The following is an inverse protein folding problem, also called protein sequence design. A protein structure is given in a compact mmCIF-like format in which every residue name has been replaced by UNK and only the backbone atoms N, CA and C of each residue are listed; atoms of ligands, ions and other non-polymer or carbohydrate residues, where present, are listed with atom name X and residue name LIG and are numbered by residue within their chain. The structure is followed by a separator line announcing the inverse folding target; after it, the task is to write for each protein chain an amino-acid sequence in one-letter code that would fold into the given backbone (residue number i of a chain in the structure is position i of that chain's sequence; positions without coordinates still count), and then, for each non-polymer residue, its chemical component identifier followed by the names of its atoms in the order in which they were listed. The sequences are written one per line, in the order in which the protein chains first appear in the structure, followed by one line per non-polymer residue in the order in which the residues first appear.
data_IF_280464757688
#
_entry.id   IF_280464757688
#
_cell.length_a   1.000
_cell.length_b   1.000
_cell.length_c   1.000
_cell.angle_alpha   90.00
_cell.angle_beta   90.00
_cell.angle_gamma   90.00
#
_symmetry.space_group_name_H-M   'P 1'
#
loop_
_entity.id
_entity.type
_entity.pdbx_description
1 polymer ?
#
# COMPACT_ATOMS: atom_id res chain seq x y z
N UNK A 1 -12.72 -30.79 3.93
CA UNK A 1 -13.10 -29.83 4.61
C UNK A 1 -12.30 -28.43 3.94
N UNK A 2 -13.23 -27.75 3.16
CA UNK A 2 -12.62 -26.57 2.77
C UNK A 2 -12.49 -25.56 3.55
N UNK A 3 -11.35 -25.17 3.97
CA UNK A 3 -10.86 -24.11 4.99
C UNK A 3 -11.33 -22.17 3.87
N UNK A 4 -12.23 -22.10 4.61
CA UNK A 4 -12.89 -20.39 4.47
C UNK A 4 -12.00 -19.21 4.33
N UNK A 5 -11.54 -18.95 3.39
CA UNK A 5 -10.35 -17.80 3.57
C UNK A 5 -10.86 -16.74 4.05
N UNK A 6 -10.88 -16.41 5.02
CA UNK A 6 -11.67 -14.97 5.28
C UNK A 6 -11.19 -13.92 4.82
N UNK A 7 -12.16 -13.43 3.54
CA UNK A 7 -11.87 -12.30 2.71
C UNK A 7 -12.43 -10.91 3.37
N UNK A 8 -12.04 -9.59 3.53
CA UNK A 8 -12.91 -8.66 3.93
C UNK A 8 -11.75 -7.04 3.88
N UNK A 9 -10.16 -7.38 3.91
CA UNK A 9 -10.08 -5.73 3.93
C UNK A 9 -9.21 -5.53 3.33
N UNK A 10 -7.79 -6.49 2.18
CA UNK A 10 -7.19 -6.13 1.41
C UNK A 10 -7.92 -5.69 -0.08
N UNK A 11 -8.85 -6.30 -0.77
CA UNK A 11 -9.48 -6.12 -1.84
C UNK A 11 -9.58 -4.95 -1.93
N UNK A 12 -10.84 -4.87 -0.62
CA UNK A 12 -11.48 -3.15 -0.78
C UNK A 12 -10.49 -1.76 -0.89
N UNK A 13 -9.21 -1.99 0.06
CA UNK A 13 -8.56 -0.93 0.32
C UNK A 13 -7.85 -0.63 -1.05
N UNK A 14 -7.36 -1.91 -2.14
CA UNK A 14 -6.80 -1.51 -3.59
C UNK A 14 -8.07 -1.48 -4.62
N UNK A 15 -8.92 -1.75 -4.40
CA UNK A 15 -10.39 -1.02 -5.30
C UNK A 15 -10.07 0.58 -5.15
N UNK A 16 -10.50 0.86 -3.91
CA UNK A 16 -10.48 2.41 -3.79
C UNK A 16 -9.13 3.37 -3.86
N UNK A 17 -8.21 2.42 -3.89
CA UNK A 17 -6.71 3.13 -4.29
C UNK A 17 -6.72 2.61 -5.92
N UNK A 18 -7.11 2.14 -6.68
CA UNK A 18 -7.11 1.87 -7.52
C UNK A 18 -8.47 3.27 -8.61
N UNK A 19 -9.63 2.77 -7.83
CA UNK A 19 -10.50 4.39 -8.49
C UNK A 19 -10.31 5.37 -7.95
N UNK A 20 -9.27 5.45 -7.16
CA UNK A 20 -8.72 7.11 -6.84
C UNK A 20 -7.97 7.62 -7.90
N UNK A 21 -6.68 6.26 -8.23
CA UNK A 21 -5.87 6.51 -9.20
C UNK A 21 -6.58 6.94 -10.65
N UNK A 22 -7.30 6.16 -10.71
CA UNK A 22 -8.53 6.10 -12.33
C UNK A 22 -8.98 7.60 -12.64
N UNK A 23 -9.21 7.71 -11.40
CA UNK A 23 -9.74 9.28 -11.37
C UNK A 23 -8.61 10.44 -11.34
N UNK A 24 -7.96 10.37 -10.63
CA UNK A 24 -6.81 11.37 -10.94
C UNK A 24 -6.10 11.02 -12.27
N UNK A 25 -5.83 10.17 -12.68
CA UNK A 25 -5.37 9.89 -14.25
C UNK A 25 -6.60 10.31 -15.32
N UNK A 26 -7.70 10.20 -15.44
CA UNK A 26 -8.59 10.81 -15.84
C UNK A 26 -8.62 12.39 -16.07
N UNK A 27 -8.61 13.17 -14.73
CA UNK A 27 -8.48 14.11 -15.02
C UNK A 27 -7.28 14.69 -15.50
N UNK A 28 -6.39 14.29 -15.39
CA UNK A 28 -5.03 14.84 -16.07
C UNK A 28 -5.58 14.72 -16.90
N UNK A 29 -5.33 13.45 -18.08
CA UNK A 29 -5.54 13.48 -19.40
C UNK A 29 -6.96 14.29 -19.90
N UNK A 30 -7.39 14.64 -19.19
CA UNK A 30 -8.68 15.22 -19.97
C UNK A 30 -7.98 17.06 -20.07
N UNK A 31 -6.91 17.41 -18.54
CA UNK A 31 -6.43 18.61 -18.95
C UNK A 31 -5.35 18.97 -20.03
N UNK A 32 -4.74 17.62 -19.99
CA UNK A 32 -3.45 17.36 -21.29
C UNK A 32 -4.78 17.43 -22.64
N UNK A 33 -5.81 17.20 -22.89
CA UNK A 33 -6.27 17.14 -23.84
C UNK A 33 -6.79 18.74 -24.38
N UNK A 34 -7.46 19.38 -22.96
CA UNK A 34 -8.06 20.82 -23.19
C UNK A 34 -6.47 21.80 -23.95
N UNK A 35 -5.55 21.95 -23.09
CA UNK A 35 -4.30 22.38 -23.46
C UNK A 35 -3.91 22.00 -25.05
N UNK A 36 -3.78 21.00 -25.55
CA UNK A 36 -3.39 20.45 -27.03
C UNK A 36 -4.36 21.22 -27.79
N UNK A 37 -6.00 21.10 -27.47
CA UNK A 37 -6.89 21.72 -28.03
C UNK A 37 -6.98 23.41 -28.57
N UNK A 38 -6.57 23.62 -27.39
CA UNK A 38 -6.53 25.02 -27.53
C UNK A 38 -4.89 25.45 -27.88
N UNK A 39 -3.82 24.82 -27.78
CA UNK A 39 -2.49 25.61 -27.92
C UNK A 39 -2.87 25.28 -30.24
N UNK A 40 -3.01 23.76 -30.24
CA UNK A 40 -3.40 23.39 -31.85
C UNK A 40 -4.55 24.66 -32.34
N UNK A 41 -5.53 24.64 -31.97
CA UNK A 41 -7.35 25.33 -32.35
C UNK A 41 -6.40 27.29 -32.63
N UNK A 42 -5.56 27.61 -31.63
CA UNK A 42 -5.61 28.94 -31.76
C UNK A 42 -4.38 29.59 -32.93
N UNK A 43 -3.22 28.63 -32.78
CA UNK A 43 -2.68 28.27 -34.15
C UNK A 43 -2.87 27.86 -35.16
N UNK A 44 -3.95 27.28 -35.62
CA UNK A 44 -4.81 27.14 -36.60
C UNK A 44 -6.07 28.10 -37.21
N UNK A 45 -6.67 28.27 -36.17
CA UNK A 45 -7.73 28.97 -36.52
C UNK A 45 -7.31 31.05 -36.36
N UNK A 46 -6.41 31.00 -35.40
CA UNK A 46 -6.23 32.86 -35.58
C UNK A 46 -5.00 32.81 -35.70
N UNK A 47 -3.58 32.10 -35.89
CA UNK A 47 -2.52 32.68 -36.40
C UNK A 47 -2.17 32.25 -37.75
N UNK A 48 -2.86 31.33 -38.18
CA UNK A 48 -2.51 31.03 -39.80
C UNK A 48 -3.37 31.85 -40.50
N UNK A 49 -5.03 32.41 -40.49
CA UNK A 49 -5.64 33.23 -41.03
C UNK A 49 -4.94 34.40 -41.44
N UNK A 50 -4.72 34.94 -40.17
CA UNK A 50 -3.60 36.16 -39.96
C UNK A 50 -2.62 36.58 -40.83
N UNK A 51 -1.96 35.31 -40.95
CA UNK A 51 -0.60 35.29 -41.49
C UNK A 51 -0.57 35.38 -42.74
N UNK A 52 -1.99 34.31 -43.44
CA UNK A 52 -2.02 34.31 -44.85
C UNK A 52 -3.04 36.08 -45.68
N UNK A 53 -3.64 37.25 -44.10
CA UNK A 53 -4.46 38.05 -44.71
C UNK A 53 -3.22 39.07 -45.01
N UNK A 54 -2.04 38.71 -44.21
CA UNK A 54 -0.83 40.13 -44.06
C UNK A 54 0.26 39.35 -45.31
N UNK A 55 0.44 38.21 -45.47
CA UNK A 55 1.03 37.96 -46.27
C UNK A 55 2.23 39.07 -46.97
N UNK A 56 1.35 39.85 -48.27
CA UNK A 56 2.26 40.83 -48.49
C UNK A 56 2.79 42.23 -48.20
N UNK A 57 2.65 41.98 -46.91
CA UNK A 57 2.63 42.88 -45.25
C UNK A 57 4.32 42.65 -44.75
N UNK A 58 4.48 41.21 -44.50
CA UNK A 58 5.36 40.44 -43.83
C UNK A 58 6.85 40.91 -44.94
N UNK A 59 8.16 41.06 -44.05
CA UNK A 59 9.16 41.14 -44.62
C UNK A 59 9.65 40.11 -45.45
N UNK A 60 9.41 38.97 -44.35
CA UNK A 60 9.79 37.37 -45.25
C UNK A 60 8.29 36.34 -44.92
N UNK A 61 7.25 36.46 -45.68
CA UNK A 61 6.54 35.87 -45.28
C UNK A 61 6.94 33.77 -45.69
N UNK A 62 7.78 33.88 -46.25
CA UNK A 62 7.60 32.24 -46.50
C UNK A 62 8.42 32.03 -45.47
N UNK A 63 9.51 32.53 -44.81
CA UNK A 63 10.16 31.73 -42.94
C UNK A 63 9.28 32.14 -42.22
N UNK A 64 7.97 33.26 -42.10
CA UNK A 64 6.85 33.15 -41.07
C UNK A 64 6.24 31.93 -41.25
N UNK A 65 5.55 31.62 -42.66
CA UNK A 65 5.02 30.25 -42.87
C UNK A 65 5.26 28.71 -42.71
N UNK A 66 7.01 28.97 -43.08
CA UNK A 66 7.73 28.01 -42.56
C UNK A 66 7.83 27.52 -41.17
N UNK A 67 8.20 28.71 -40.41
CA UNK A 67 8.07 28.44 -38.50
C UNK A 67 7.21 28.12 -38.16
N UNK A 68 5.61 28.44 -38.80
CA UNK A 68 4.41 27.88 -38.62
C UNK A 68 4.16 26.63 -38.91
N UNK A 69 4.66 26.35 -40.14
CA UNK A 69 3.78 24.74 -40.04
C UNK A 69 5.09 24.04 -39.12
N UNK A 70 6.53 24.69 -38.32
CA UNK A 70 7.28 23.74 -37.69
C UNK A 70 6.91 23.41 -36.71
N UNK A 71 6.36 24.87 -35.79
CA UNK A 71 5.84 24.79 -34.75
C UNK A 71 4.32 23.85 -34.28
N UNK A 72 3.19 23.85 -35.79
CA UNK A 72 2.60 23.40 -36.08
C UNK A 72 2.86 21.30 -35.85
N UNK A 73 3.66 21.04 -36.67
CA UNK A 73 4.00 19.65 -36.45
C UNK A 73 5.06 19.26 -35.17
N UNK A 74 5.61 20.31 -34.51
CA UNK A 74 6.37 19.90 -33.01
C UNK A 74 5.26 19.75 -32.24
N UNK A 75 4.29 20.57 -32.12
CA UNK A 75 2.99 21.04 -31.23
C UNK A 75 2.32 19.53 -31.38
N UNK A 76 1.96 19.49 -32.51
CA UNK A 76 1.40 18.02 -32.67
C UNK A 76 1.93 16.97 -32.07
N UNK A 77 3.20 16.59 -32.78
CA UNK A 77 3.80 15.48 -31.86
C UNK A 77 3.91 15.47 -30.52
N UNK A 78 4.01 16.55 -29.85
CA UNK A 78 4.26 16.68 -28.29
C UNK A 78 2.96 16.39 -28.17
N UNK A 79 1.94 16.84 -28.58
CA UNK A 79 0.59 16.68 -28.11
C UNK A 79 -0.02 14.68 -28.02
N UNK A 80 0.67 14.71 -29.17
CA UNK A 80 0.43 12.59 -29.48
C UNK A 80 1.61 12.38 -28.21
N UNK A 81 2.71 12.65 -27.69
CA UNK A 81 3.46 12.20 -26.90
C UNK A 81 2.84 12.47 -25.53
N UNK A 82 2.41 13.30 -25.29
CA UNK A 82 1.50 13.83 -24.22
C UNK A 82 0.34 12.76 -23.77
N UNK A 83 -0.58 11.96 -24.52
CA UNK A 83 -1.24 11.56 -24.55
C UNK A 83 -0.70 10.22 -24.63
N UNK A 84 -0.21 9.69 -25.23
CA UNK A 84 0.45 8.39 -24.70
C UNK A 84 1.58 8.38 -23.48
N UNK A 85 1.36 9.63 -22.53
CA UNK A 85 2.42 9.43 -21.46
C UNK A 85 3.70 9.37 -21.62
N UNK A 86 4.51 9.49 -22.93
CA UNK A 86 5.55 9.69 -23.04
C UNK A 86 6.37 10.59 -22.88
N UNK A 87 7.73 10.35 -22.25
CA UNK A 87 8.07 11.90 -21.84
C UNK A 87 8.86 13.04 -23.60
N UNK A 88 8.56 14.19 -22.62
CA UNK A 88 8.70 15.71 -23.51
C UNK A 88 10.42 15.79 -23.39
N UNK A 89 11.09 16.10 -24.45
CA UNK A 89 12.57 16.65 -24.23
C UNK A 89 12.16 18.41 -24.21
N UNK A 90 11.75 18.39 -22.83
CA UNK A 90 10.96 19.62 -22.78
C UNK A 90 12.04 20.54 -22.82
N UNK A 91 13.57 21.16 -22.50
CA UNK A 91 14.34 22.08 -22.69
C UNK A 91 14.75 22.00 -24.48
N UNK A 92 14.94 20.97 -24.92
CA UNK A 92 15.37 21.02 -26.67
C UNK A 92 14.39 21.55 -27.44
N UNK A 93 13.05 21.32 -26.86
CA UNK A 93 11.41 21.54 -27.36
C UNK A 93 11.28 23.12 -26.79
N UNK A 94 11.74 23.40 -25.84
CA UNK A 94 11.65 24.95 -25.40
C UNK A 94 12.73 25.94 -26.02
N UNK A 95 14.10 25.76 -25.85
CA UNK A 95 14.84 26.04 -27.12
C UNK A 95 14.77 26.14 -28.66
N UNK A 96 14.31 25.24 -29.23
CA UNK A 96 13.55 25.38 -30.42
C UNK A 96 12.25 26.56 -30.53
N UNK A 97 11.40 26.64 -29.87
CA UNK A 97 10.44 27.54 -29.49
C UNK A 97 11.03 28.90 -29.53
N UNK A 98 11.96 29.29 -28.54
CA UNK A 98 12.61 30.35 -28.51
C UNK A 98 13.86 30.94 -29.80
N UNK A 99 13.80 29.78 -30.38
CA UNK A 99 14.72 30.31 -31.83
C UNK A 99 13.29 30.75 -33.21
N UNK A 100 12.40 29.63 -33.13
CA UNK A 100 11.44 29.88 -34.03
C UNK A 100 11.15 31.58 -33.56
N UNK A 101 10.73 31.80 -32.24
CA UNK A 101 10.16 33.42 -31.63
C UNK A 101 10.85 34.40 -32.27
N UNK A 102 12.27 34.34 -31.99
CA UNK A 102 13.28 35.27 -32.47
C UNK A 102 13.27 35.65 -34.20
N UNK A 103 13.14 34.33 -35.22
CA UNK A 103 12.85 34.32 -36.50
C UNK A 103 12.06 35.30 -36.72
N UNK A 104 10.51 34.72 -36.56
CA UNK A 104 9.46 35.56 -36.39
C UNK A 104 9.53 36.76 -36.21
N UNK A 105 10.15 37.06 -35.11
CA UNK A 105 10.04 38.92 -34.84
C UNK A 105 10.41 39.24 -35.82
N UNK A 106 12.05 38.63 -36.48
CA UNK A 106 12.79 39.50 -37.64
C UNK A 106 12.23 39.40 -38.82
N UNK A 107 11.18 38.32 -38.99
CA UNK A 107 10.94 38.23 -40.08
C UNK A 107 9.45 38.76 -40.64
N UNK A 108 8.86 39.13 -39.76
CA UNK A 108 7.52 39.71 -39.37
C UNK A 108 7.76 41.21 -39.87
N UNK A 109 8.46 41.80 -39.88
CA UNK A 109 8.56 43.57 -40.10
C UNK A 109 8.06 44.29 -39.03
N UNK A 110 8.70 45.79 -39.69
CA UNK A 110 7.99 46.38 -38.17
C UNK A 110 6.48 46.76 -38.53
N UNK A 111 5.97 46.71 -39.27
CA UNK A 111 4.46 46.86 -39.60
C UNK A 111 3.93 45.97 -39.25
N UNK A 112 4.07 44.65 -39.05
CA UNK A 112 3.61 43.59 -38.49
C UNK A 112 4.02 43.02 -37.12
N UNK A 113 4.18 44.24 -36.57
CA UNK A 113 5.13 43.54 -34.81
C UNK A 113 4.52 44.00 -33.61
N UNK A 114 3.16 44.43 -34.17
CA UNK A 114 2.46 44.19 -33.28
C UNK A 114 0.67 43.80 -33.60
N UNK A 115 0.90 42.99 -34.66
CA UNK A 115 -0.28 42.32 -35.30
C UNK A 115 -0.80 41.13 -35.27
N UNK A 116 -1.79 40.52 -35.92
CA UNK A 116 -2.20 39.01 -35.26
C UNK A 116 -1.01 38.57 -36.15
N UNK A 117 -0.46 38.58 -37.48
CA UNK A 117 0.35 37.88 -38.19
C UNK A 117 1.53 37.97 -37.66
N UNK A 118 2.24 38.40 -36.73
CA UNK A 118 3.28 37.71 -35.78
C UNK A 118 2.83 37.01 -34.88
N UNK A 119 2.49 35.55 -35.15
CA UNK A 119 1.47 34.89 -34.41
C UNK A 119 2.30 34.54 -32.84
N UNK A 120 3.39 34.60 -32.62
CA UNK A 120 4.31 33.96 -32.08
C UNK A 120 3.57 34.51 -30.51
N UNK A 121 3.37 35.78 -30.56
CA UNK A 121 2.83 36.84 -29.73
C UNK A 121 1.49 36.04 -28.97
N UNK A 122 0.59 35.74 -29.18
CA UNK A 122 -0.79 34.40 -29.35
C UNK A 122 -0.56 33.15 -28.72
N UNK A 123 0.54 32.75 -29.61
CA UNK A 123 0.57 31.30 -29.64
C UNK A 123 1.88 30.30 -29.05
N UNK A 124 3.29 31.06 -29.24
CA UNK A 124 4.22 30.25 -28.03
C UNK A 124 3.61 30.16 -26.77
N UNK A 125 2.93 31.09 -25.81
CA UNK A 125 2.75 30.65 -24.52
C UNK A 125 2.42 29.22 -24.55
N UNK A 126 1.26 28.91 -25.36
CA UNK A 126 0.37 27.45 -25.02
C UNK A 126 1.33 26.60 -25.46
N UNK A 127 1.89 26.75 -26.44
CA UNK A 127 3.14 25.65 -26.78
C UNK A 127 4.44 25.53 -25.19
N UNK A 128 4.55 26.49 -24.69
CA UNK A 128 5.24 26.19 -23.71
C UNK A 128 4.42 25.33 -22.47
N UNK A 129 3.15 26.35 -22.40
CA UNK A 129 2.41 25.17 -21.38
C UNK A 129 3.06 23.31 -21.85
N UNK A 130 2.90 23.04 -22.76
CA UNK A 130 2.75 21.99 -23.80
C UNK A 130 4.23 20.92 -23.24
N UNK A 131 4.98 21.98 -23.61
CA UNK A 131 6.39 21.70 -23.54
C UNK A 131 6.53 21.59 -22.05
N UNK A 132 6.68 21.56 -21.22
CA UNK A 132 6.59 21.66 -19.78
C UNK A 132 5.43 21.16 -18.81
N UNK A 133 4.71 20.59 -19.42
CA UNK A 133 3.46 19.96 -19.09
C UNK A 133 4.14 19.31 -17.43
N UNK A 134 3.42 19.27 -16.27
CA UNK A 134 3.90 19.10 -14.98
C UNK A 134 5.18 19.14 -14.82
N UNK A 135 5.60 20.10 -15.06
CA UNK A 135 6.96 20.92 -14.67
C UNK A 135 6.39 21.87 -13.66
N UNK A 136 7.37 22.37 -12.87
CA UNK A 136 7.53 24.07 -12.28
C UNK A 136 7.02 24.97 -12.88
N UNK A 137 6.28 26.14 -12.07
CA UNK A 137 5.69 27.03 -12.63
C UNK A 137 6.82 27.74 -13.22
N UNK A 138 8.03 27.81 -12.56
CA UNK A 138 9.08 28.81 -12.92
C UNK A 138 9.44 28.72 -13.78
N UNK A 139 9.87 27.70 -14.50
CA UNK A 139 10.04 26.92 -15.88
C UNK A 139 9.26 28.08 -17.16
N UNK A 140 8.14 27.83 -16.75
CA UNK A 140 7.14 28.63 -18.00
C UNK A 140 7.10 30.02 -17.44
N UNK A 141 6.95 30.54 -16.37
CA UNK A 141 7.65 32.20 -16.17
C UNK A 141 8.93 32.53 -17.09
N UNK A 142 10.18 31.76 -16.58
CA UNK A 142 11.32 31.98 -17.18
C UNK A 142 11.36 31.75 -18.81
N UNK A 143 10.30 31.20 -19.44
CA UNK A 143 10.65 31.21 -21.04
C UNK A 143 9.72 31.89 -22.02
N UNK A 144 8.23 32.70 -20.67
CA UNK A 144 7.39 33.98 -21.11
C UNK A 144 8.96 35.18 -20.81
N UNK A 145 9.45 35.10 -19.76
CA UNK A 145 10.31 36.24 -19.82
C UNK A 145 11.28 36.11 -20.55
N UNK A 146 11.94 35.21 -21.19
CA UNK A 146 12.59 34.83 -22.24
C UNK A 146 12.28 35.54 -23.87
N UNK A 147 10.58 35.15 -24.22
CA UNK A 147 10.14 35.29 -24.61
C UNK A 147 9.57 37.23 -25.01
N UNK A 148 9.72 37.31 -23.69
CA UNK A 148 9.65 39.13 -23.46
C UNK A 148 10.75 39.69 -24.28
N UNK A 149 11.93 39.16 -23.06
CA UNK A 149 13.33 39.77 -23.87
C UNK A 149 13.54 39.83 -25.35
N UNK A 150 13.26 38.74 -26.13
CA UNK A 150 13.56 38.46 -27.53
C UNK A 150 12.22 39.31 -28.43
N UNK A 151 10.99 39.66 -27.95
CA UNK A 151 10.28 40.31 -28.29
C UNK A 151 10.72 42.51 -27.66
N UNK A 152 11.08 42.74 -26.97
CA UNK A 152 11.41 43.96 -26.29
C UNK A 152 12.63 43.89 -27.26
N UNK A 153 13.96 43.33 -27.62
CA UNK A 153 15.10 43.22 -28.44
C UNK A 153 14.64 43.61 -30.01
N UNK A 154 13.44 42.97 -30.56
CA UNK A 154 12.57 43.20 -31.84
C UNK A 154 12.02 44.20 -31.91
N UNK A 155 11.39 44.78 -30.64
CA UNK A 155 10.76 46.00 -30.64
C UNK A 155 11.69 47.27 -30.50
N UNK A 156 12.74 47.64 -29.94
CA UNK A 156 14.26 48.21 -29.95
C UNK A 156 14.70 48.21 -31.42
N UNK A 157 14.79 47.25 -31.36
CA UNK A 157 15.77 47.12 -33.22
C UNK A 157 14.99 47.48 -34.27
N UNK A 158 13.70 47.67 -34.27
CA UNK A 158 12.46 48.22 -35.46
C UNK A 158 12.38 49.60 -35.14
N UNK A 159 13.14 50.18 -33.60
CA UNK A 159 13.32 51.40 -33.43
C UNK A 159 11.44 52.28 -32.98
N UNK A 160 10.69 50.95 -32.57
CA UNK A 160 9.36 51.07 -32.23
C UNK A 160 9.42 51.50 -30.40
N UNK A 161 10.19 52.81 -30.11
CA UNK A 161 10.44 52.99 -28.63
C UNK A 161 9.68 54.27 -28.57
N UNK A 162 8.57 54.66 -28.77
CA UNK A 162 7.76 55.52 -28.48
C UNK A 162 6.76 55.15 -27.61
N UNK A 163 6.14 55.90 -26.53
CA UNK A 163 4.82 55.57 -25.23
C UNK A 163 4.28 54.63 -25.44
N UNK A 164 3.82 54.78 -27.03
CA UNK A 164 3.00 54.33 -27.11
C UNK A 164 3.05 52.75 -27.87
N UNK A 165 4.24 52.39 -28.35
CA UNK A 165 4.59 51.37 -28.64
C UNK A 165 5.33 50.26 -27.29
N UNK A 166 6.06 51.15 -26.18
CA UNK A 166 6.14 50.64 -24.93
C UNK A 166 4.61 50.31 -24.59
N UNK A 167 3.68 51.11 -24.34
CA UNK A 167 2.63 50.55 -24.06
C UNK A 167 2.04 49.43 -24.63
N UNK A 168 1.37 49.26 -26.09
CA UNK A 168 1.54 47.96 -26.53
C UNK A 168 2.36 46.61 -26.23
N UNK A 169 3.55 46.75 -26.47
CA UNK A 169 4.29 45.83 -25.46
C UNK A 169 4.16 45.84 -24.05
N UNK A 170 4.11 46.28 -23.49
CA UNK A 170 3.51 45.72 -22.05
C UNK A 170 2.04 45.47 -21.97
N UNK A 171 0.95 45.52 -22.97
CA UNK A 171 -0.42 44.83 -23.05
C UNK A 171 0.05 43.35 -23.82
N UNK A 172 0.80 43.62 -24.63
CA UNK A 172 0.65 42.49 -25.37
C UNK A 172 1.51 40.86 -24.36
N UNK A 173 2.23 41.51 -23.29
CA UNK A 173 3.37 40.68 -22.89
C UNK A 173 1.97 40.35 -21.38
N UNK A 174 1.57 41.23 -21.30
CA UNK A 174 0.12 41.01 -20.19
C UNK A 174 -0.52 40.19 -20.91
N UNK A 175 -1.26 40.57 -21.96
CA UNK A 175 -2.33 39.88 -22.71
C UNK A 175 -2.26 38.45 -22.99
N UNK A 176 -1.10 38.01 -23.55
CA UNK A 176 -0.40 36.77 -24.22
C UNK A 176 -0.30 35.91 -23.07
N UNK A 177 0.37 36.55 -21.78
CA UNK A 177 1.17 35.39 -20.89
C UNK A 177 -0.39 35.16 -19.69
N UNK A 178 -1.10 36.37 -19.46
CA UNK A 178 -2.01 35.84 -18.35
C UNK A 178 -2.72 34.92 -18.29
N UNK A 179 -3.50 34.29 -19.49
CA UNK A 179 -3.96 33.11 -19.67
C UNK A 179 -3.45 31.78 -19.54
N UNK A 180 -2.17 31.57 -20.12
CA UNK A 180 -1.38 30.23 -20.12
C UNK A 180 -0.75 30.07 -18.72
N UNK A 181 -0.47 31.39 -17.93
CA UNK A 181 -0.42 31.38 -16.78
C UNK A 181 -1.29 30.88 -15.95
N UNK A 182 -2.58 31.21 -15.72
CA UNK A 182 -3.97 30.82 -15.00
C UNK A 182 -3.75 29.32 -15.30
N UNK A 183 -4.02 28.80 -16.82
CA UNK A 183 -4.47 27.41 -16.88
C UNK A 183 -3.42 26.77 -17.25
N UNK A 184 -2.24 26.90 -16.59
CA UNK A 184 -0.73 25.98 -15.96
C UNK A 184 -0.84 25.77 -14.80
N UNK A 185 -1.53 27.04 -13.99
CA UNK A 185 -1.15 26.81 -12.15
C UNK A 185 -2.37 26.27 -11.71
N UNK A 186 -3.79 26.61 -12.40
CA UNK A 186 -4.98 25.99 -12.28
C UNK A 186 -4.68 24.61 -12.66
N UNK A 187 -4.05 24.33 -13.65
CA UNK A 187 -4.19 22.71 -13.62
C UNK A 187 -3.26 22.19 -12.94
N UNK A 188 -1.85 22.54 -12.20
CA UNK A 188 -0.99 21.47 -11.54
C UNK A 188 -1.98 21.88 -9.87
N UNK A 189 -2.79 23.12 -9.61
CA UNK A 189 -3.33 23.56 -8.60
C UNK A 189 -4.88 21.77 -8.14
N UNK A 190 -4.97 21.97 -9.66
CA UNK A 190 -6.23 21.04 -9.54
C UNK A 190 -5.84 19.15 -9.10
N UNK A 191 -4.31 19.09 -9.59
CA UNK A 191 -3.76 17.88 -9.98
C UNK A 191 -3.16 17.87 -8.42
N UNK A 192 -2.78 18.76 -7.80
CA UNK A 192 -2.18 18.74 -6.53
C UNK A 192 -3.28 18.45 -5.65
N UNK A 193 -4.44 19.21 -5.83
CA UNK A 193 -5.91 19.01 -4.61
C UNK A 193 -6.45 17.41 -5.26
N UNK A 194 -6.38 17.10 -6.30
CA UNK A 194 -6.91 15.71 -6.26
C UNK A 194 -5.77 14.84 -6.05
N UNK A 195 -4.49 14.99 -5.98
CA UNK A 195 -3.42 13.88 -5.11
C UNK A 195 -3.54 14.04 -3.62
N UNK A 196 -4.03 15.12 -3.11
CA UNK A 196 -4.27 15.04 -1.81
C UNK A 196 -5.34 14.17 -1.28
N UNK A 197 -6.46 14.58 -2.14
CA UNK A 197 -7.55 14.19 -1.54
C UNK A 197 -7.81 12.41 -1.97
N UNK A 198 -6.94 12.14 -2.69
CA UNK A 198 -6.89 10.70 -2.74
C UNK A 198 -5.44 10.28 -1.53
N UNK A 199 -4.94 10.64 -1.07
CA UNK A 199 -4.74 10.35 0.43
C UNK A 199 -4.83 10.59 1.15
N UNK A 200 -5.98 11.20 1.38
CA UNK A 200 -6.57 11.41 2.83
C UNK A 200 -7.21 10.22 2.53
N UNK A 201 -8.47 9.47 1.12
CA UNK A 201 -9.55 8.92 1.26
C UNK A 201 -8.31 7.88 1.79
N UNK A 202 -7.30 6.97 1.14
CA UNK A 202 -6.59 6.17 1.42
C UNK A 202 -6.15 6.18 2.93
N UNK A 203 -5.88 7.16 3.71
CA UNK A 203 -5.40 6.75 5.06
C UNK A 203 -7.08 6.59 5.88
N UNK A 204 -7.86 7.04 5.65
CA UNK A 204 -9.37 7.22 6.48
C UNK A 204 -9.84 5.62 5.85
N UNK A 205 -9.23 4.90 4.69
CA UNK A 205 -9.60 3.55 4.97
C UNK A 205 -9.06 2.76 5.33
N UNK A 206 -6.99 3.11 5.38
CA UNK A 206 -6.75 2.30 5.83
C UNK A 206 -7.13 2.35 7.34
N UNK A 207 -7.29 3.50 8.24
CA UNK A 207 -7.77 3.46 9.40
C UNK A 207 -9.12 2.68 9.88
N UNK A 208 -10.35 3.04 8.64
CA UNK A 208 -11.54 1.55 8.71
C UNK A 208 -11.15 0.48 8.97
N UNK A 209 -10.13 0.09 7.67
CA UNK A 209 -9.75 -1.58 7.89
C UNK A 209 -9.31 -1.90 8.98
N UNK A 210 -8.02 -1.33 10.06
CA UNK A 210 -7.84 -1.59 10.37
C UNK A 210 -9.33 -1.46 12.01
N UNK A 211 -10.16 -1.03 11.88
CA UNK A 211 -11.48 -0.89 13.33
C UNK A 211 -11.90 -2.34 12.45
N UNK A 212 -12.71 -2.56 11.50
CA UNK A 212 -13.42 -3.45 11.19
C UNK A 212 -12.49 -5.13 11.45
N UNK A 213 -11.40 -5.03 11.42
CA UNK A 213 -10.29 -6.35 11.66
C UNK A 213 -9.96 -6.27 13.17
N UNK A 214 -10.08 -5.38 14.34
CA UNK A 214 -10.08 -5.33 15.55
C UNK A 214 -11.30 -5.72 16.24
N UNK A 215 -12.79 -5.11 15.38
CA UNK A 215 -13.93 -4.94 15.71
C UNK A 215 -14.31 -7.05 15.41
N UNK A 216 -14.05 -7.51 14.58
CA UNK A 216 -13.98 -8.68 14.04
C UNK A 216 -13.03 -9.84 14.57
N UNK A 217 -12.16 -9.65 15.10
CA UNK A 217 -11.02 -10.17 16.19
C UNK A 217 -12.00 -10.23 17.81
N UNK A 218 -12.56 -8.92 17.79
CA UNK A 218 -13.19 -8.83 19.32
C UNK A 218 -14.35 -9.64 18.89
N UNK A 219 -15.29 -9.83 18.27
CA UNK A 219 -16.85 -10.91 17.75
C UNK A 219 -16.40 -12.41 18.02
N UNK A 220 -14.70 -13.10 17.23
CA UNK A 220 -14.45 -14.29 17.12
C UNK A 220 -13.91 -14.36 18.56
N UNK A 221 -13.50 -13.40 19.16
CA UNK A 221 -12.91 -13.98 20.68
C UNK A 221 -14.64 -14.40 21.63
N UNK A 222 -15.41 -13.46 21.97
CA UNK A 222 -16.89 -13.43 22.22
C UNK A 222 -17.18 -14.78 22.08
N UNK A 223 -17.27 -14.63 20.37
CA UNK A 223 -18.00 -16.13 20.52
C UNK A 223 -17.24 -17.59 21.15
N UNK A 224 -16.09 -17.51 20.62
CA UNK A 224 -14.87 -18.83 21.35
C UNK A 224 -15.42 -18.74 22.58
N UNK A 225 -15.25 -17.79 23.84
CA UNK A 225 -15.42 -17.43 25.24
C UNK A 225 -16.59 -18.42 25.66
N UNK A 226 -17.82 -18.02 24.58
CA UNK A 226 -19.40 -18.01 24.99
C UNK A 226 -19.81 -19.98 24.65
N UNK A 227 -18.73 -20.30 23.63
CA UNK A 227 -18.85 -21.75 23.06
C UNK A 227 -18.06 -22.61 24.65
N UNK A 228 -17.27 -22.06 25.48
CA UNK A 228 -16.58 -22.71 26.24
C UNK A 228 -17.47 -22.55 27.05
N UNK A 229 -17.36 -21.90 27.75
CA UNK A 229 -19.02 -20.74 28.63
C UNK A 229 -19.90 -21.69 28.89
N UNK A 230 -20.71 -21.59 28.08
CA UNK A 230 -22.02 -22.32 27.88
C UNK A 230 -21.51 -24.22 28.34
N UNK A 231 -20.25 -24.77 28.01
CA UNK A 231 -19.90 -26.39 28.55
C UNK A 231 -20.19 -26.09 30.00
N UNK A 232 -18.91 -25.34 30.56
CA UNK A 232 -19.16 -24.86 31.98
C UNK A 232 -20.16 -24.66 32.74
N UNK A 233 -20.96 -24.01 32.64
CA UNK A 233 -21.65 -23.75 32.84
C UNK A 233 -23.01 -24.78 33.11
N UNK A 234 -23.15 -25.54 32.28
CA UNK A 234 -24.10 -26.43 31.97
C UNK A 234 -23.46 -27.58 32.97
N UNK A 235 -22.31 -27.79 33.52
CA UNK A 235 -21.98 -28.60 34.37
C UNK A 235 -21.56 -28.15 36.04
N UNK A 236 -21.90 -26.58 36.09
CA UNK A 236 -21.98 -25.99 37.27
C UNK A 236 -23.67 -25.94 37.33
N UNK A 237 -24.17 -25.60 36.72
CA UNK A 237 -25.64 -25.69 36.74
C UNK A 237 -25.97 -26.83 37.08
N UNK A 238 -25.95 -28.41 36.69
CA UNK A 238 -26.25 -29.36 37.21
C UNK A 238 -26.06 -29.82 38.59
N UNK A 239 -24.22 -29.50 38.78
CA UNK A 239 -23.99 -29.36 39.87
C UNK A 239 -24.67 -28.76 41.29
N UNK A 240 -25.31 -27.24 40.99
CA UNK A 240 -25.87 -26.14 41.68
C UNK A 240 -26.95 -26.81 42.12
N UNK A 241 -27.92 -27.33 41.06
CA UNK A 241 -29.32 -28.05 40.74
C UNK A 241 -29.53 -29.59 41.70
N UNK A 242 -28.59 -29.85 42.09
CA UNK A 242 -28.42 -31.46 42.69
C UNK A 242 -28.51 -32.44 41.30
N UNK A 243 -28.75 -32.28 40.53
CA UNK A 243 -28.95 -32.87 39.10
C UNK A 243 -27.56 -33.78 38.95
N UNK A 244 -26.38 -33.78 39.11
CA UNK A 244 -25.30 -34.67 39.36
C UNK A 244 -24.78 -34.89 40.61
N UNK A 245 -24.29 -36.12 40.44
CA UNK A 245 -23.31 -36.06 42.15
C UNK A 245 -21.50 -35.88 41.76
N UNK A 246 -20.99 -34.83 42.71
CA UNK A 246 -20.02 -34.15 42.40
C UNK A 246 -19.15 -35.47 42.92
N UNK A 247 -19.19 -36.52 43.46
CA UNK A 247 -18.77 -37.55 43.82
C UNK A 247 -18.10 -38.44 41.96
N UNK A 248 -18.95 -38.66 41.09
CA UNK A 248 -19.36 -39.43 40.15
C UNK A 248 -18.36 -39.22 39.50
N UNK A 249 -17.67 -40.46 38.84
CA UNK A 249 -16.57 -40.26 38.20
C UNK A 249 -16.45 -39.41 36.50
N UNK A 250 -17.46 -39.62 36.09
CA UNK A 250 -17.86 -39.18 34.81
C UNK A 250 -17.95 -37.43 34.80
N UNK A 251 -19.02 -36.87 36.05
CA UNK A 251 -19.33 -35.88 36.34
C UNK A 251 -17.94 -35.09 36.50
N UNK A 252 -17.15 -35.67 37.73
CA UNK A 252 -15.52 -34.88 37.46
C UNK A 252 -14.96 -35.04 36.14
N UNK A 253 -14.92 -35.89 35.61
CA UNK A 253 -14.35 -35.81 33.76
C UNK A 253 -14.77 -34.61 33.51
N UNK A 254 -16.18 -34.16 33.58
CA UNK A 254 -16.55 -33.56 32.54
C UNK A 254 -16.06 -32.25 33.15
N UNK A 255 -16.06 -31.83 34.43
CA UNK A 255 -15.47 -30.66 35.35
C UNK A 255 -14.38 -29.99 34.88
N UNK A 256 -13.52 -31.65 35.11
CA UNK A 256 -11.94 -31.29 35.22
C UNK A 256 -11.37 -30.66 33.21
N UNK A 257 -12.10 -31.25 32.05
CA UNK A 257 -12.20 -30.98 31.00
C UNK A 257 -12.95 -29.60 30.27
N UNK A 258 -13.79 -29.43 30.68
CA UNK A 258 -14.48 -27.61 31.11
C UNK A 258 -13.41 -26.71 31.56
N UNK A 259 -12.81 -27.19 33.00
CA UNK A 259 -11.57 -26.30 33.46
C UNK A 259 -10.46 -26.41 32.74
N UNK A 260 -10.37 -27.47 32.01
CA UNK A 260 -8.96 -26.98 31.37
C UNK A 260 -8.85 -26.59 30.14
N UNK A 261 -10.07 -26.70 29.27
CA UNK A 261 -10.62 -25.65 28.21
C UNK A 261 -10.59 -24.39 28.59
N UNK A 262 -11.38 -23.84 29.58
CA UNK A 262 -11.43 -22.45 29.96
C UNK A 262 -9.78 -22.28 30.24
N UNK A 263 -9.27 -22.59 30.92
CA UNK A 263 -7.77 -22.22 31.35
C UNK A 263 -6.80 -21.82 30.10
N UNK A 264 -7.37 -22.73 29.00
CA UNK A 264 -6.13 -22.64 28.08
C UNK A 264 -6.98 -21.93 27.10
N UNK A 265 -8.35 -21.50 26.76
CA UNK A 265 -8.92 -20.17 26.40
C UNK A 265 -8.03 -18.81 27.03
N UNK A 266 -7.89 -18.93 28.59
CA UNK A 266 -7.53 -17.54 28.98
C UNK A 266 -6.21 -17.33 28.41
N UNK A 267 -5.55 -18.28 28.69
CA UNK A 267 -3.88 -18.33 28.58
C UNK A 267 -3.51 -17.66 26.50
N UNK A 268 -5.00 -18.24 26.08
CA UNK A 268 -4.52 -17.89 24.56
C UNK A 268 -5.16 -16.46 24.30
N UNK A 269 -5.35 -16.31 25.13
CA UNK A 269 -5.49 -13.99 25.26
C UNK A 269 -4.37 -13.29 25.00
N UNK A 270 -3.39 -13.98 25.49
CA UNK A 270 -1.85 -13.29 25.53
C UNK A 270 -0.90 -13.35 24.70
N UNK A 271 -0.98 -14.72 23.68
CA UNK A 271 -0.04 -15.02 22.67
C UNK A 271 0.04 -14.59 21.31
N UNK A 272 1.47 -14.05 21.45
CA UNK A 272 2.11 -14.36 19.68
C UNK A 272 2.17 -15.09 19.49
N UNK A 273 1.37 -15.44 18.47
CA UNK A 273 1.49 -17.35 17.43
C UNK A 273 3.07 -17.92 17.12
N UNK A 274 3.52 -18.72 18.72
CA UNK A 274 4.49 -19.48 18.27
C UNK A 274 4.41 -20.65 17.61
N UNK A 275 4.84 -20.91 16.39
CA UNK A 275 5.16 -22.27 16.00
C UNK A 275 5.13 -23.21 16.87
N UNK A 276 6.31 -23.67 17.74
CA UNK A 276 6.15 -24.51 18.94
C UNK A 276 4.98 -24.78 19.76
N UNK A 277 4.38 -23.55 20.16
CA UNK A 277 3.40 -24.01 20.97
C UNK A 277 2.39 -24.46 19.75
N UNK A 278 2.04 -23.96 19.01
CA UNK A 278 0.85 -24.36 17.71
C UNK A 278 1.18 -25.88 17.52
N UNK A 279 2.20 -26.18 17.65
CA UNK A 279 2.54 -28.01 17.39
C UNK A 279 2.00 -29.06 18.54
N UNK A 280 2.21 -28.09 19.83
CA UNK A 280 1.99 -28.64 21.20
C UNK A 280 0.90 -28.76 21.18
N UNK A 281 -0.14 -27.37 20.99
CA UNK A 281 -1.38 -27.37 21.14
C UNK A 281 -1.81 -28.60 20.17
N UNK A 282 -1.47 -28.12 19.02
CA UNK A 282 -2.38 -29.07 18.07
C UNK A 282 -2.58 -30.88 18.45
N UNK A 283 -1.06 -31.08 19.16
CA UNK A 283 -0.97 -32.37 19.95
C UNK A 283 -1.76 -32.61 21.14
N UNK A 284 -2.18 -31.49 22.09
CA UNK A 284 -3.25 -31.65 23.00
C UNK A 284 -4.51 -31.32 22.49
N UNK A 285 -5.02 -31.08 21.94
CA UNK A 285 -6.36 -30.91 21.35
C UNK A 285 -6.71 -32.04 20.52
N UNK A 286 -6.03 -33.41 20.26
CA UNK A 286 -6.44 -34.46 19.67
C UNK A 286 -6.69 -35.65 20.83
N UNK A 287 -5.97 -35.06 21.95
CA UNK A 287 -5.90 -36.18 23.00
C UNK A 287 -6.93 -36.16 24.06
N UNK A 288 -7.42 -34.17 24.02
CA UNK A 288 -8.67 -33.67 24.92
C UNK A 288 -10.21 -34.55 24.04
N UNK A 289 -10.15 -34.64 22.55
CA UNK A 289 -10.89 -35.31 22.23
C UNK A 289 -11.23 -36.66 22.35
N UNK A 290 -10.28 -37.16 22.74
CA UNK A 290 -10.38 -38.50 23.38
C UNK A 290 -10.64 -38.61 24.80
N UNK A 291 -10.69 -37.77 25.60
CA UNK A 291 -11.50 -37.71 26.72
C UNK A 291 -10.88 -36.97 27.78
N UNK A 292 -8.96 -36.99 27.21
CA UNK A 292 -7.97 -36.63 28.43
C UNK A 292 -7.95 -35.34 28.77
N UNK A 293 -8.02 -35.22 29.86
CA UNK A 293 -8.07 -33.38 30.76
C UNK A 293 -6.33 -33.25 30.29
N UNK A 294 -6.36 -32.10 29.70
CA UNK A 294 -4.77 -31.84 29.73
C UNK A 294 -4.60 -30.64 30.21
N UNK A 295 -4.01 -29.93 31.46
CA UNK A 295 -3.17 -28.90 31.61
C UNK A 295 -2.21 -28.31 30.71
N UNK A 296 -2.06 -27.34 29.85
CA UNK A 296 -0.81 -26.69 29.35
C UNK A 296 -0.77 -25.59 30.03
N UNK A 297 1.02 -25.52 30.45
CA UNK A 297 1.31 -24.16 31.15
C UNK A 297 2.62 -23.81 30.24
N UNK A 298 2.41 -22.51 29.68
CA UNK A 298 3.62 -22.26 29.01
C UNK A 298 4.47 -20.87 29.93
N UNK A 299 5.67 -20.63 30.29
CA UNK A 299 6.50 -19.84 30.94
C UNK A 299 7.43 -19.30 29.97
N UNK A 300 8.02 -18.16 29.58
CA UNK A 300 8.35 -17.27 28.83
C UNK A 300 8.25 -17.65 27.37
N UNK A 301 8.82 -16.88 26.43
CA UNK A 301 8.67 -16.87 25.18
C UNK A 301 9.56 -17.79 24.11
N UNK A 302 9.58 -18.84 23.48
CA UNK A 302 10.25 -19.44 22.70
C UNK A 302 10.82 -18.84 21.88
N UNK A 303 12.43 -18.97 21.69
CA UNK A 303 13.00 -18.62 20.54
C UNK A 303 12.58 -18.68 18.61
N UNK A 304 12.89 -18.08 18.05
CA UNK A 304 12.77 -18.97 16.70
C UNK A 304 13.64 -20.50 16.32
N UNK A 305 12.61 -21.40 16.44
CA UNK A 305 13.14 -22.71 16.72
C UNK A 305 13.42 -22.77 14.85
N UNK A 306 14.37 -23.57 14.49
CA UNK A 306 14.28 -24.33 13.00
C UNK A 306 12.97 -25.77 12.87
N UNK A 307 12.44 -26.51 12.19
CA UNK A 307 10.78 -27.18 11.83
C UNK A 307 11.75 -28.45 12.60
N UNK A 308 12.81 -28.52 11.94
CA UNK A 308 13.40 -29.85 12.63
C UNK A 308 14.11 -29.58 14.39
N UNK A 309 14.08 -28.67 14.72
CA UNK A 309 14.11 -28.95 16.52
C UNK A 309 12.42 -28.87 16.91
N UNK A 310 11.60 -27.95 16.54
CA UNK A 310 10.55 -28.16 16.99
C UNK A 310 9.90 -29.00 17.04
N UNK A 311 10.36 -30.37 15.62
CA UNK A 311 9.72 -31.20 15.96
C UNK A 311 10.30 -32.18 16.90
N UNK A 312 11.11 -31.82 16.95
CA UNK A 312 12.46 -33.00 17.96
C UNK A 312 11.69 -32.79 19.67
N UNK A 313 11.36 -31.62 19.80
CA UNK A 313 10.64 -31.47 21.03
C UNK A 313 9.14 -31.75 20.94
N UNK A 314 8.51 -31.42 20.01
CA UNK A 314 6.92 -31.78 19.96
C UNK A 314 6.02 -33.26 19.94
N UNK A 315 7.15 -34.06 19.23
CA UNK A 315 6.34 -35.61 18.30
C UNK A 315 6.35 -36.40 19.24
N UNK A 316 7.56 -36.23 20.47
CA UNK A 316 7.29 -37.24 21.71
C UNK A 316 6.37 -37.62 22.33
N UNK A 317 5.75 -36.41 22.49
CA UNK A 317 4.85 -36.13 23.58
C UNK A 317 3.72 -36.70 22.17
N UNK A 318 3.00 -36.35 21.42
CA UNK A 318 1.98 -36.72 20.53
C UNK A 318 1.51 -38.13 20.94
N UNK A 319 2.93 -38.84 20.65
CA UNK A 319 2.77 -40.55 21.23
C UNK A 319 2.29 -40.75 22.80
N UNK A 320 2.70 -39.93 23.89
CA UNK A 320 2.34 -40.48 25.00
C UNK A 320 0.99 -39.56 25.67
N UNK A 321 1.25 -38.37 24.78
CA UNK A 321 -0.69 -38.23 25.16
C UNK A 321 -1.80 -39.14 24.19
N UNK A 322 -1.21 -39.77 23.23
CA UNK A 322 -2.30 -40.77 22.88
C UNK A 322 -2.43 -42.22 23.76
N UNK A 323 -1.25 -42.49 24.44
CA UNK A 323 -1.50 -43.39 25.74
C UNK A 323 -1.97 -43.21 26.88
N UNK A 324 -1.81 -41.54 27.19
CA UNK A 324 -2.07 -41.14 28.70
C UNK A 324 -3.58 -41.21 28.90
N UNK A 325 -4.06 -41.71 30.12
CA UNK A 325 -4.98 -42.01 31.05
C UNK A 325 -5.50 -41.21 31.98
N UNK A 326 -6.29 -40.56 32.39
CA UNK A 326 -6.92 -39.99 33.70
C UNK A 326 -6.53 -38.70 33.51
N UNK A 327 -5.54 -38.06 33.49
CA UNK A 327 -4.95 -36.16 32.95
C UNK A 327 -3.52 -36.14 32.74
N UNK A 328 -3.24 -35.49 32.16
CA UNK A 328 -1.99 -34.93 31.56
C UNK A 328 -1.29 -33.65 31.63
N UNK A 329 -0.70 -32.97 32.02
CA UNK A 329 0.25 -31.66 32.04
C UNK A 329 1.24 -31.26 31.59
N UNK A 330 1.04 -30.80 30.26
CA UNK A 330 2.04 -30.42 29.62
C UNK A 330 2.50 -28.59 29.71
N UNK A 331 4.02 -28.63 30.11
CA UNK A 331 4.76 -27.60 30.30
C UNK A 331 5.95 -27.38 29.44
N UNK A 332 5.53 -25.46 29.27
CA UNK A 332 6.79 -25.51 28.40
C UNK A 332 7.53 -24.28 28.90
N UNK A 333 9.04 -24.38 29.12
CA UNK A 333 9.72 -23.30 30.22
C UNK A 333 10.70 -22.77 28.54
N UNK A 334 10.92 -21.87 28.58
CA UNK A 334 11.54 -21.39 27.32
C UNK A 334 12.26 -20.00 27.36
N UNK A 335 13.13 -20.15 27.34
CA UNK A 335 14.22 -18.81 26.97
C UNK A 335 15.16 -18.18 26.12
N UNK A 336 15.34 -17.80 25.82
CA UNK A 336 16.85 -17.28 24.66
C UNK A 336 17.52 -18.69 24.38
N UNK A 337 18.09 -18.84 25.51
CA UNK A 337 19.30 -20.07 24.46
C UNK A 337 18.74 -21.44 25.03
N UNK A 338 17.22 -21.65 25.76
CA UNK A 338 16.90 -22.86 25.92
C UNK A 338 15.39 -23.16 25.97
N UNK A 339 14.70 -24.07 25.47
CA UNK A 339 13.64 -24.64 25.61
C UNK A 339 13.40 -25.73 26.11
N UNK A 340 12.69 -25.99 27.24
CA UNK A 340 12.15 -27.31 27.94
C UNK A 340 10.46 -27.63 27.66
N UNK A 341 10.58 -28.79 26.85
CA UNK A 341 9.13 -29.37 27.24
C UNK A 341 9.02 -30.46 28.20
N UNK A 342 8.53 -30.55 28.61
CA UNK A 342 7.86 -31.44 29.92
C UNK A 342 6.26 -32.08 30.09
N UNK A 343 6.19 -33.57 30.25
CA UNK A 343 5.15 -33.94 30.19
C UNK A 343 4.58 -34.65 31.45
N UNK A 344 3.96 -34.70 32.18
CA UNK A 344 3.46 -35.29 33.49
C UNK A 344 2.15 -35.72 33.36
N UNK A 345 2.08 -37.53 33.19
CA UNK A 345 0.96 -37.82 33.21
C UNK A 345 1.00 -39.32 34.60
N UNK A 346 -0.60 -39.61 34.94
CA UNK A 346 -0.15 -41.30 35.63
C UNK A 346 0.03 -42.49 35.00
N UNK A 347 0.63 -43.21 35.71
CA UNK A 347 1.34 -44.57 35.57
C UNK A 347 0.04 -45.36 35.92
N UNK A 348 -1.04 -45.78 35.28
CA UNK A 348 -1.99 -46.40 35.00
C UNK A 348 -1.06 -48.46 34.83
N UNK A 349 -0.35 -47.99 33.58
CA UNK A 349 -0.61 -49.54 32.76
C UNK A 349 0.75 -50.19 33.92
N UNK A 350 0.66 -51.52 34.25
CA UNK A 350 1.67 -52.19 35.19
C UNK A 350 3.17 -51.97 34.43
N UNK A 351 4.13 -52.98 34.95
CA UNK A 351 5.50 -52.89 34.07
C UNK A 351 5.87 -53.53 32.69
N UNK A 352 4.66 -53.97 32.15
CA UNK A 352 4.79 -54.51 30.80
C UNK A 352 4.10 -53.34 30.10
N UNK A 353 3.68 -52.34 29.86
CA UNK A 353 3.33 -51.36 29.16
C UNK A 353 4.99 -50.80 28.47
N UNK A 354 4.58 -51.14 26.88
CA UNK A 354 5.32 -50.49 25.89
C UNK A 354 5.66 -48.86 25.55
N UNK A 355 6.47 -48.39 26.48
CA UNK A 355 6.85 -47.50 26.39
C UNK A 355 8.14 -46.90 25.99
N UNK A 356 8.56 -45.93 25.40
CA UNK A 356 9.80 -45.35 25.26
C UNK A 356 11.12 -45.93 26.13
N UNK A 357 12.32 -46.51 26.03
CA UNK A 357 12.98 -46.86 27.05
C UNK A 357 13.49 -45.51 28.33
N UNK A 358 13.31 -46.38 29.06
CA UNK A 358 13.72 -44.87 29.80
C UNK A 358 14.93 -44.67 30.00
N UNK A 359 15.25 -43.36 30.31
CA UNK A 359 16.88 -43.09 30.44
C UNK A 359 16.92 -41.94 29.02
N UNK A 360 18.38 -40.77 29.19
CA UNK A 360 18.45 -39.92 28.63
C UNK A 360 18.84 -40.46 27.26
N UNK A 361 18.16 -39.69 26.32
CA UNK A 361 18.55 -39.96 24.49
C UNK A 361 18.57 -38.69 24.18
N UNK A 362 19.24 -38.64 23.00
CA UNK A 362 19.36 -37.77 22.08
C UNK A 362 20.45 -37.35 20.87
N UNK A 363 20.73 -36.55 20.40
CA UNK A 363 21.48 -36.48 19.10
C UNK A 363 22.49 -35.26 19.31
N UNK A 364 22.38 -34.68 20.43
CA UNK A 364 23.15 -33.39 20.77
C UNK A 364 23.08 -31.96 20.55
N UNK A 365 21.87 -32.03 20.00
CA UNK A 365 20.85 -30.56 20.07
C UNK A 365 19.80 -30.66 21.15
N UNK A 366 18.76 -31.89 20.84
CA UNK A 366 18.11 -31.86 21.70
C UNK A 366 17.87 -32.74 22.89
N UNK A 367 17.38 -33.11 23.71
CA UNK A 367 18.07 -34.36 24.94
C UNK A 367 16.30 -34.75 24.98
N UNK A 368 16.36 -36.04 25.31
CA UNK A 368 15.31 -36.52 25.58
C UNK A 368 15.32 -37.56 26.87
N UNK A 369 14.51 -37.15 28.03
CA UNK A 369 14.72 -37.81 29.31
C UNK A 369 12.88 -38.40 29.54
N UNK A 370 13.34 -39.60 29.45
CA UNK A 370 11.80 -40.66 30.28
C UNK A 370 11.99 -41.08 31.88
N UNK A 371 11.48 -41.43 32.35
CA UNK A 371 11.08 -41.63 34.05
C UNK A 371 9.91 -42.16 34.58
N UNK A 372 9.64 -43.33 35.01
CA UNK A 372 8.61 -43.65 35.58
C UNK A 372 8.79 -44.04 36.85
N UNK A 373 8.21 -43.00 38.30
CA UNK A 373 8.16 -42.66 39.61
C UNK A 373 7.06 -43.44 40.41
N UNK A 374 6.88 -44.12 40.84
CA UNK A 374 5.52 -44.78 41.21
C UNK A 374 4.66 -44.98 40.75
N UNK A 375 3.55 -43.64 41.06
CA UNK A 375 2.61 -43.70 39.84
C UNK A 375 1.68 -42.85 38.58
N UNK A 376 3.27 -42.07 38.83
CA UNK A 376 3.44 -41.35 37.75
C UNK A 376 4.75 -41.36 36.22
N UNK A 377 4.20 -41.22 34.95
CA UNK A 377 5.45 -41.05 34.07
C UNK A 377 5.88 -39.90 33.61
N UNK A 378 6.90 -39.24 33.54
CA UNK A 378 7.48 -38.17 33.23
C UNK A 378 8.19 -38.18 31.87
N UNK A 379 8.44 -37.49 31.31
CA UNK A 379 8.94 -37.22 30.09
C UNK A 379 9.50 -35.79 29.72
N UNK A 380 10.54 -35.61 28.90
CA UNK A 380 11.14 -33.79 29.17
C UNK A 380 11.89 -34.12 28.02
N UNK A 381 11.90 -33.03 26.87
CA UNK A 381 12.36 -32.91 26.04
C UNK A 381 13.05 -31.55 26.00
N UNK A 382 14.61 -31.19 25.73
CA UNK A 382 15.60 -30.11 25.89
C UNK A 382 16.12 -29.38 25.54
N UNK A 383 15.87 -28.43 24.70
CA UNK A 383 17.15 -27.89 23.28
C UNK A 383 17.42 -27.03 23.92
N UNK A 384 19.29 -26.78 23.97
CA UNK A 384 19.90 -25.92 24.10
C UNK A 384 20.69 -25.09 22.97
N UNK A 385 21.18 -23.84 22.76
CA UNK A 385 21.49 -23.52 21.89
C UNK A 385 23.40 -23.70 21.86
#
# INVERSE_FOLDING_TARGET
MSAARGPGGAPAVDEVRRAAAAVAHASDRGARIVSIVIALAWHSAIALPAVLAARSELAAPTVVLAAWVLVAVTGLLAGVRLLRGSPLPAWPLAGLLLVVDGTVFAAAGESQLFTAANWVWGTLAWFFVLALWGRRVVGLLALLVAHSLIALVAVIGHGATASADLARFAMYVYGTSSLPVAVFVGGAAIAALARERAATAAASHAVAAERDAAEQARRDRRDRLALVSGTAETVLAELADGRADPTDPEVQRRAMLAAARLRRLIAESDDVPDPLLHELRAAADVAERTGLPIELVTVGTPPPLPVSIRRRLADPFAALLADARGWARLTVVAGPDEVVVSLVTPDRDGPDATGPPAGPGGDGQVQWVYERDGEIRWAQTRWRR
#
